data_IF_438771399452
#
_entry.id   IF_438771399452
#
_cell.length_a   1.000
_cell.length_b   1.000
_cell.length_c   1.000
_cell.angle_alpha   90.00
_cell.angle_beta   90.00
_cell.angle_gamma   90.00
#
_symmetry.space_group_name_H-M   'P 1'
#
loop_
_entity.id
_entity.type
_entity.pdbx_description
1 polymer ?
#
# COMPACT_ATOMS: atom_id res chain seq x y z
N UNK A 1 10.72 1.53 -7.38
CA UNK A 1 9.13 1.08 -7.53
C UNK A 1 8.67 1.46 -6.04
N UNK A 2 7.84 2.12 -5.15
CA UNK A 2 7.07 2.22 -3.96
C UNK A 2 5.88 1.79 -3.99
N UNK A 3 5.69 0.68 -3.01
CA UNK A 3 4.35 0.22 -2.53
C UNK A 3 3.32 0.78 -1.81
N UNK A 4 1.96 1.00 -2.14
CA UNK A 4 1.38 1.78 -1.39
C UNK A 4 -0.26 1.28 -0.96
N UNK A 5 0.27 0.91 0.69
CA UNK A 5 -1.28 -0.01 0.77
C UNK A 5 -2.65 0.69 0.72
N UNK A 6 -3.83 0.37 1.17
CA UNK A 6 -4.61 1.26 1.31
C UNK A 6 -4.75 2.77 2.45
N UNK A 7 -4.07 2.10 3.36
CA UNK A 7 -3.96 3.06 4.52
C UNK A 7 -3.09 4.15 3.66
N UNK A 8 -1.67 4.12 3.23
CA UNK A 8 -1.02 5.22 2.46
C UNK A 8 -1.82 5.85 1.65
N UNK A 9 -2.30 5.03 0.56
CA UNK A 9 -3.53 5.87 -0.26
C UNK A 9 -4.67 6.84 0.50
N UNK A 10 -5.10 5.86 1.17
CA UNK A 10 -6.06 7.55 1.84
C UNK A 10 -5.64 8.23 2.39
N UNK A 11 -4.42 8.35 3.13
CA UNK A 11 -3.76 9.75 3.46
C UNK A 11 -3.51 10.38 2.54
N UNK A 12 -3.22 10.04 1.20
CA UNK A 12 -3.43 10.95 -0.19
C UNK A 12 -4.52 11.64 -0.10
N UNK A 13 -5.48 10.93 0.13
CA UNK A 13 -7.27 11.52 -0.72
C UNK A 13 -7.63 12.50 0.93
N UNK A 14 -7.23 12.24 1.97
CA UNK A 14 -7.63 13.04 3.05
C UNK A 14 -6.00 13.27 3.70
N UNK A 15 -6.55 14.91 4.28
CA UNK A 15 -5.19 15.47 4.48
C UNK A 15 -5.15 14.79 5.94
N UNK A 16 -4.52 13.87 6.24
CA UNK A 16 -3.81 13.75 8.00
C UNK A 16 -2.46 14.44 9.08
N UNK A 17 -2.70 14.26 10.03
CA UNK A 17 -1.00 14.46 10.64
C UNK A 17 -0.05 13.91 9.76
N UNK A 18 0.31 12.63 9.66
CA UNK A 18 1.49 12.43 8.65
C UNK A 18 1.38 12.99 7.07
N UNK A 19 0.01 13.10 6.38
CA UNK A 19 0.12 13.48 5.14
C UNK A 19 1.01 14.50 4.43
N UNK A 20 1.62 15.22 5.13
CA UNK A 20 2.70 16.19 4.69
C UNK A 20 3.82 15.57 4.27
N UNK A 21 4.39 14.84 5.54
CA UNK A 21 5.83 13.68 5.39
C UNK A 21 6.14 12.86 4.47
N UNK A 22 4.42 12.35 4.21
CA UNK A 22 4.06 11.31 3.07
C UNK A 22 4.15 11.97 1.66
N UNK A 23 3.68 12.92 1.74
CA UNK A 23 3.95 13.62 0.23
C UNK A 23 5.25 14.82 0.00
N UNK A 24 5.81 14.84 0.98
CA UNK A 24 7.06 15.36 0.65
C UNK A 24 8.40 13.85 0.35
N UNK A 25 7.86 12.97 1.19
CA UNK A 25 9.24 12.01 1.02
C UNK A 25 8.49 11.16 -0.44
N UNK A 26 7.50 11.00 -0.50
CA UNK A 26 7.16 10.74 -2.19
C UNK A 26 8.10 11.92 -3.36
N UNK A 27 7.90 13.07 -2.72
CA UNK A 27 8.10 13.75 -3.81
C UNK A 27 9.75 13.95 -3.88
N UNK A 28 10.40 13.29 -3.18
CA UNK A 28 11.82 13.46 -3.17
C UNK A 28 12.27 12.14 -3.68
N UNK A 29 11.83 11.21 -4.23
CA UNK A 29 11.40 9.86 -4.91
C UNK A 29 10.34 10.34 -6.11
N UNK A 30 10.48 11.48 -6.44
CA UNK A 30 9.68 11.66 -7.99
C UNK A 30 10.46 10.84 -9.14
N UNK A 31 9.77 9.77 -9.82
CA UNK A 31 10.47 9.46 -11.30
C UNK A 31 10.25 7.77 -10.33
N UNK A 32 9.71 7.61 -9.48
CA UNK A 32 9.50 5.94 -8.45
C UNK A 32 8.82 5.85 -9.05
N UNK A 33 7.72 4.60 -9.75
CA UNK A 33 7.04 4.03 -10.06
C UNK A 33 5.80 3.51 -8.78
N UNK A 34 4.92 4.42 -8.47
CA UNK A 34 3.77 4.05 -7.34
C UNK A 34 3.14 2.91 -7.60
N UNK A 35 2.85 1.70 -7.00
CA UNK A 35 2.29 0.55 -7.29
C UNK A 35 1.66 0.57 -6.10
N UNK A 36 0.43 -0.40 -6.51
CA UNK A 36 -0.30 -1.06 -5.51
C UNK A 36 -1.14 -2.28 -5.79
N UNK A 37 -2.01 -2.85 -4.72
CA UNK A 37 -2.64 -4.14 -5.72
C UNK A 37 -3.98 -3.49 -5.93
N UNK A 38 -4.36 -4.16 -7.33
CA UNK A 38 -5.67 -3.43 -7.62
C UNK A 38 -6.71 -3.81 -6.34
N UNK A 39 -6.46 -4.54 -5.41
CA UNK A 39 -7.42 -4.15 -3.93
C UNK A 39 -7.94 -3.13 -3.62
N UNK A 40 -6.99 -1.73 -3.81
CA UNK A 40 -7.56 -0.03 -3.65
C UNK A 40 -8.67 0.16 -4.18
N UNK A 41 -9.08 -0.66 -5.48
CA UNK A 41 -10.04 -0.26 -5.67
C UNK A 41 -11.50 -0.26 -5.00
N UNK A 42 -11.41 -1.25 -4.28
CA UNK A 42 -12.42 -1.59 -3.52
C UNK A 42 -12.33 -1.09 -2.18
N UNK A 43 -11.33 -1.18 -1.68
CA UNK A 43 -10.81 -0.60 0.06
C UNK A 43 -10.77 0.79 0.24
N UNK A 44 -9.77 1.34 -0.64
CA UNK A 44 -10.13 3.00 -0.51
C UNK A 44 -11.78 3.46 -0.80
N UNK A 45 -12.25 3.04 -1.67
CA UNK A 45 -13.97 3.83 -1.73
C UNK A 45 -14.65 3.24 -0.75
N UNK A 46 -14.50 2.58 0.33
CA UNK A 46 -15.67 1.81 1.00
C UNK A 46 -14.94 2.18 2.42
N UNK A 47 -13.63 2.88 2.67
CA UNK A 47 -13.26 2.96 3.45
C UNK A 47 -13.68 4.81 3.64
N UNK A 48 -13.45 5.60 2.37
CA UNK A 48 -13.77 6.98 2.10
C UNK A 48 -15.39 7.33 2.62
N UNK A 49 -16.40 6.68 2.19
CA UNK A 49 -17.62 6.06 2.23
C UNK A 49 -18.22 5.83 3.98
N UNK A 50 -17.01 5.30 4.73
CA UNK A 50 -17.61 5.25 6.04
C UNK A 50 -16.65 6.45 6.66
N UNK A 51 -15.29 7.23 6.66
CA UNK A 51 -14.64 7.71 7.61
C UNK A 51 -14.77 9.62 6.90
N UNK A 52 -15.43 9.71 5.38
CA UNK A 52 -14.71 10.81 4.81
C UNK A 52 -15.33 10.88 3.40
N UNK A 53 -16.45 10.66 3.08
CA UNK A 53 -17.23 10.73 1.84
C UNK A 53 -16.95 11.91 0.97
N UNK A 54 -16.85 12.89 1.34
CA UNK A 54 -16.31 14.32 0.50
C UNK A 54 -15.34 13.56 -0.21
N UNK A 55 -13.98 13.28 0.23
CA UNK A 55 -12.60 12.86 -0.43
C UNK A 55 -13.31 11.86 -1.59
N UNK A 56 -13.82 10.94 -1.80
CA UNK A 56 -14.52 10.15 -2.90
C UNK A 56 -14.05 10.91 -4.30
N UNK A 57 -14.53 12.55 -4.21
CA UNK A 57 -14.29 13.48 -5.62
C UNK A 57 -12.73 12.66 -6.04
N UNK A 58 -11.68 12.45 -5.12
CA UNK A 58 -10.10 12.62 -5.51
C UNK A 58 -10.01 10.82 -5.53
N UNK A 59 -10.56 10.33 -5.56
CA UNK A 59 -10.27 8.60 -6.24
C UNK A 59 -9.71 8.28 -7.51
N UNK A 60 -10.14 8.55 -8.56
CA UNK A 60 -10.05 8.91 -9.78
C UNK A 60 -8.65 9.46 -9.80
N UNK A 61 -8.48 10.69 -9.54
CA UNK A 61 -7.55 11.51 -9.91
C UNK A 61 -5.85 10.63 -9.30
N UNK A 62 -5.97 10.25 -7.81
CA UNK A 62 -4.93 9.02 -6.95
C UNK A 62 -4.80 7.78 -7.52
N UNK A 63 -6.04 7.38 -7.92
CA UNK A 63 -5.74 5.78 -8.39
C UNK A 63 -5.30 5.75 -9.72
N UNK A 64 -5.77 6.83 -10.38
CA UNK A 64 -4.86 6.81 -12.07
C UNK A 64 -2.89 7.51 -12.06
N UNK A 65 -2.49 7.57 -10.80
CA UNK A 65 -1.58 7.79 -10.84
C UNK A 65 -0.40 6.68 -10.11
N UNK A 66 -1.64 5.40 -10.00
CA UNK A 66 -0.88 4.26 -9.28
C UNK A 66 -0.55 3.02 -10.33
N UNK A 67 0.12 2.39 -10.56
CA UNK A 67 0.03 0.92 -11.19
C UNK A 67 -0.48 -0.18 -10.53
N UNK A 68 -1.32 -0.25 -10.94
CA UNK A 68 -2.37 -1.48 -9.96
C UNK A 68 -2.12 -3.19 -10.50
N UNK A 69 -1.74 -4.04 -9.39
CA UNK A 69 -1.10 -5.10 -9.73
C UNK A 69 -2.48 -5.59 -9.72
N UNK A 70 -3.07 -6.81 -10.56
CA UNK A 70 -3.73 -7.39 -10.31
C UNK A 70 -4.06 -8.89 -9.52
N UNK A 71 -4.90 -9.41 -8.82
CA UNK A 71 -5.03 -9.97 -7.85
C UNK A 71 -5.26 -11.44 -8.16
N UNK A 72 -3.71 -12.05 -8.76
CA UNK A 72 -3.91 -13.55 -10.11
C UNK A 72 -3.70 -14.42 -9.03
N UNK A 73 -3.92 -15.87 -9.09
CA UNK A 73 -3.58 -17.55 -8.45
C UNK A 73 -2.71 -17.48 -7.59
N UNK A 74 -1.33 -16.42 -8.08
CA UNK A 74 -0.10 -16.99 -7.19
C UNK A 74 -0.36 -15.78 -6.33
N UNK A 75 -0.71 -14.03 -6.48
CA UNK A 75 -1.30 -13.72 -4.87
C UNK A 75 -2.08 -14.21 -3.95
N UNK A 76 -3.36 -14.93 -4.27
CA UNK A 76 -3.75 -15.65 -3.35
C UNK A 76 -3.29 -16.49 -2.98
N UNK A 77 -2.47 -17.58 -3.45
CA UNK A 77 -1.75 -18.54 -2.59
C UNK A 77 -0.60 -18.67 -1.97
N UNK A 78 -0.16 -17.54 -2.28
CA UNK A 78 0.89 -16.36 -1.25
C UNK A 78 0.28 -15.68 0.15
N UNK A 79 -0.80 -15.10 -0.52
CA UNK A 79 -1.44 -14.74 0.52
C UNK A 79 -1.93 -15.92 1.88
N UNK A 80 -2.69 -16.66 1.55
CA UNK A 80 -3.08 -17.63 2.13
C UNK A 80 -2.42 -18.58 2.74
N UNK A 81 -0.99 -18.52 2.32
CA UNK A 81 0.44 -19.53 2.99
C UNK A 81 1.09 -18.43 4.42
N UNK A 82 0.52 -17.33 4.48
CA UNK A 82 1.08 -16.58 5.40
C UNK A 82 1.13 -17.15 6.68
N UNK A 83 1.68 -17.68 7.70
CA UNK A 83 1.61 -18.26 8.93
C UNK A 83 1.32 -17.50 10.07
N UNK A 84 1.01 -16.10 9.67
CA UNK A 84 0.87 -15.13 10.99
C UNK A 84 -1.03 -15.08 10.96
N UNK A 85 -1.35 -15.92 12.19
CA UNK A 85 -2.83 -15.79 12.56
C UNK A 85 -3.54 -14.49 12.94
N UNK A 86 -2.82 -13.43 12.79
CA UNK A 86 -3.73 -11.95 13.09
C UNK A 86 -3.27 -10.82 11.88
N UNK A 87 -2.70 -11.98 11.16
CA UNK A 87 -2.61 -10.76 9.49
C UNK A 87 -4.06 -11.02 8.43
N UNK A 88 -4.79 -9.86 8.41
CA UNK A 88 -5.88 -9.51 8.04
C UNK A 88 -6.22 -10.30 6.94
N UNK A 89 -6.79 -10.90 5.70
CA UNK A 89 -6.66 -11.15 4.68
C UNK A 89 -6.67 -9.87 3.47
N UNK A 90 -7.51 -8.62 3.77
CA UNK A 90 -6.46 -8.07 2.68
C UNK A 90 -5.23 -7.69 3.22
N UNK A 91 -4.91 -7.25 4.31
CA UNK A 91 -3.54 -7.17 4.54
C UNK A 91 -2.62 -8.22 3.62
N UNK A 92 -2.98 -9.21 4.37
CA UNK A 92 -2.20 -10.75 3.58
C UNK A 92 -2.66 -10.30 2.10
N UNK A 93 -2.87 -9.69 1.03
CA UNK A 93 -3.50 -9.79 -0.52
C UNK A 93 -2.29 -8.32 -0.35
N UNK A 94 -2.23 -7.57 -0.05
CA UNK A 94 -1.23 -6.25 0.33
C UNK A 94 0.25 -6.83 -0.45
N UNK A 95 0.70 -7.36 1.32
CA UNK A 95 1.46 -8.11 2.00
C UNK A 95 2.00 -9.39 0.64
N UNK A 96 1.28 -10.07 0.24
CA UNK A 96 1.49 -11.25 -1.09
C UNK A 96 1.62 -9.99 -2.47
N UNK A 97 1.38 -8.89 -2.93
CA UNK A 97 1.52 -8.51 -3.96
C UNK A 97 2.73 -7.93 -3.75
N UNK A 98 3.44 -7.19 -2.69
CA UNK A 98 4.46 -6.72 -2.57
C UNK A 98 6.07 -6.93 -2.71
N UNK A 99 5.60 -8.94 -1.75
CA UNK A 99 6.40 -9.89 -1.90
C UNK A 99 6.98 -10.43 -3.10
N UNK A 100 5.60 -10.47 -4.02
CA UNK A 100 6.41 -11.01 -5.23
C UNK A 100 7.18 -9.78 -6.41
N UNK A 101 6.10 -8.99 -6.02
CA UNK A 101 7.16 -7.47 -6.85
C UNK A 101 8.50 -7.52 -5.94
N UNK A 102 8.88 -7.66 -4.70
CA UNK A 102 10.04 -7.19 -4.59
C UNK A 102 11.19 -8.63 -4.81
N UNK A 103 10.45 -9.63 -5.09
CA UNK A 103 11.51 -10.91 -5.65
C UNK A 103 11.73 -10.71 -7.03
N UNK A 104 11.49 -10.09 -7.71
CA UNK A 104 11.41 -9.62 -9.07
C UNK A 104 13.09 -9.18 -9.51
N UNK A 105 13.49 -9.96 -10.12
CA UNK A 105 15.09 -9.22 -10.08
C UNK A 105 15.69 -7.96 -10.71
N UNK A 106 14.47 -7.76 -12.01
CA UNK A 106 14.56 -6.57 -12.28
C UNK A 106 13.96 -5.12 -11.70
N UNK A 107 13.62 -5.27 -10.15
CA UNK A 107 12.49 -4.56 -9.61
C UNK A 107 13.12 -3.91 -8.50
N UNK A 108 13.76 -2.49 -8.90
CA UNK A 108 14.49 -1.53 -8.10
C UNK A 108 12.87 -0.99 -6.66
N UNK A 109 12.60 -2.34 -6.08
CA UNK A 109 11.75 -1.84 -4.70
C UNK A 109 12.37 -1.28 -3.50
N UNK A 110 11.59 0.08 -3.45
CA UNK A 110 12.31 1.15 -2.53
C UNK A 110 11.71 0.99 -1.17
N UNK A 111 10.43 0.59 -1.00
CA UNK A 111 10.07 0.66 0.52
C UNK A 111 8.19 -0.28 -0.25
N UNK A 112 7.92 -0.63 0.77
CA UNK A 112 6.48 -0.69 1.32
C UNK A 112 5.99 -0.11 2.62
N UNK A 113 4.86 0.87 2.01
CA UNK A 113 4.40 2.20 2.60
C UNK A 113 3.28 2.01 2.77
N UNK A 114 2.89 1.33 4.24
CA UNK A 114 1.50 1.34 5.21
C UNK A 114 2.05 2.54 6.36
N UNK A 115 0.36 2.27 7.02
CA UNK A 115 0.63 2.84 8.59
C UNK A 115 -0.39 2.42 9.78
N UNK A 116 -0.37 0.96 8.94
CA UNK A 116 -0.90 -0.59 9.89
C UNK A 116 0.10 -0.78 10.90
N UNK A 117 0.25 -0.22 11.82
CA UNK A 117 1.53 -0.87 13.04
C UNK A 117 1.36 -2.68 12.36
N UNK A 118 0.75 -3.31 12.23
CA UNK A 118 0.65 -4.87 12.02
C UNK A 118 1.37 -5.21 11.12
N UNK A 119 0.54 -4.05 9.89
CA UNK A 119 1.11 -5.04 8.65
C UNK A 119 2.32 -4.63 8.20
N UNK A 120 2.68 -3.31 9.13
CA UNK A 120 4.14 -2.84 9.11
C UNK A 120 4.90 -3.82 9.45
N UNK A 121 4.67 -4.52 10.61
CA UNK A 121 5.71 -5.49 10.90
C UNK A 121 5.50 -6.99 10.39
N UNK A 122 4.52 -7.21 9.74
CA UNK A 122 4.07 -8.14 8.86
C UNK A 122 5.25 -7.98 7.68
N UNK A 123 5.11 -6.84 7.00
CA UNK A 123 6.05 -6.86 5.95
C UNK A 123 7.63 -6.72 6.44
N UNK A 124 8.22 -6.52 7.38
CA UNK A 124 9.20 -6.45 8.05
C UNK A 124 10.29 -7.59 8.22
N UNK A 125 8.80 -8.61 8.90
CA UNK A 125 8.92 -10.22 9.17
C UNK A 125 9.46 -10.75 7.93
N UNK A 126 9.39 -10.29 7.14
CA UNK A 126 9.60 -11.11 5.48
C UNK A 126 10.58 -10.35 4.62
N UNK A 127 11.44 -9.67 5.28
CA UNK A 127 12.06 -8.85 4.75
C UNK A 127 12.29 -7.27 4.15
N UNK A 128 10.75 -7.31 3.72
CA UNK A 128 10.69 -6.00 2.87
C UNK A 128 11.22 -4.51 3.06
N UNK A 129 11.77 -3.70 2.42
CA UNK A 129 12.28 -2.47 2.81
C UNK A 129 11.17 -1.59 3.26
N UNK A 130 10.60 -1.04 4.88
CA UNK A 130 9.08 -1.01 4.28
C UNK A 130 9.35 0.81 4.90
N UNK A 131 8.22 1.77 4.99
CA UNK A 131 8.31 3.49 5.55
C UNK A 131 6.71 3.64 5.44
N UNK A 132 7.30 4.51 6.95
CA UNK A 132 5.95 5.25 7.20
C UNK A 132 6.24 6.68 8.00
N UNK A 133 6.27 7.28 6.54
CA UNK A 133 6.74 8.39 6.48
C UNK A 133 5.70 9.22 7.96
N UNK A 134 6.47 10.20 9.03
CA UNK A 134 5.82 11.14 9.73
C UNK A 134 4.91 9.81 10.66
N UNK A 135 5.20 8.86 11.11
CA UNK A 135 4.87 7.91 11.82
C UNK A 135 5.96 7.63 12.85
N UNK A 136 5.87 8.01 14.01
CA UNK A 136 7.15 7.72 15.03
C UNK A 136 7.74 5.77 15.38
#
# INVERSE_FOLDING_TARGET
>A
MIYLDSAAVIKMLRREAETPDLLGWLNERAGTALVSSALVEVEVPRALRRAAPQALVGVPSVLGRLYRVEIDATVRATAGAYPEPMLRSLDAVHLATAEILARQAAAEFVAFVTYDKRLLEAAKAIGLPVASPGMP
#
